data_IF_978416901447
#
_entry.id   IF_978416901447
#
_cell.length_a   1.000
_cell.length_b   1.000
_cell.length_c   1.000
_cell.angle_alpha   90.00
_cell.angle_beta   90.00
_cell.angle_gamma   90.00
#
_symmetry.space_group_name_H-M   'P 1'
#
loop_
_entity.id
_entity.type
_entity.pdbx_description
1 polymer ?
#
# COMPACT_ATOMS: atom_id res chain seq x y z
N UNK A 1 -19.42 39.87 31.21
CA UNK A 1 -18.79 39.14 30.57
C UNK A 1 -17.87 38.14 30.88
N UNK A 2 -16.60 39.24 31.48
CA UNK A 2 -15.56 38.30 32.00
C UNK A 2 -15.69 37.46 33.16
N UNK A 3 -16.56 37.20 34.12
CA UNK A 3 -17.14 36.72 34.81
C UNK A 3 -17.77 35.97 35.34
N UNK A 4 -18.31 35.45 34.04
CA UNK A 4 -19.24 34.24 33.23
C UNK A 4 -17.78 32.62 32.76
N UNK A 5 -16.89 33.69 31.80
CA UNK A 5 -15.96 32.91 31.65
C UNK A 5 -15.40 32.22 32.77
N UNK A 6 -14.91 32.91 33.74
CA UNK A 6 -14.32 32.91 34.98
C UNK A 6 -14.93 31.51 35.60
N UNK A 7 -16.05 31.84 36.10
CA UNK A 7 -16.64 31.09 37.04
C UNK A 7 -17.05 29.69 36.59
N UNK A 8 -16.54 29.32 34.31
CA UNK A 8 -17.27 28.32 33.99
C UNK A 8 -14.95 27.40 34.31
N UNK A 9 -14.31 28.29 33.94
CA UNK A 9 -12.67 27.97 34.17
C UNK A 9 -12.88 27.39 35.63
N UNK A 10 -12.89 28.44 36.60
CA UNK A 10 -12.97 27.87 38.12
C UNK A 10 -13.75 26.26 38.77
N UNK A 11 -14.46 26.25 37.44
CA UNK A 11 -15.35 24.80 38.19
C UNK A 11 -16.25 24.98 38.44
N UNK A 12 -16.80 26.19 38.88
CA UNK A 12 -18.49 26.71 39.55
C UNK A 12 -19.75 25.93 39.06
N UNK A 13 -19.43 25.54 37.60
CA UNK A 13 -20.74 24.55 36.20
C UNK A 13 -20.76 23.44 37.35
N UNK A 14 -20.14 22.69 37.67
CA UNK A 14 -19.70 21.52 38.26
C UNK A 14 -20.06 21.60 39.81
N UNK A 15 -20.26 22.46 40.38
CA UNK A 15 -20.17 22.63 41.90
C UNK A 15 -21.41 23.13 42.48
N UNK A 16 -22.32 23.93 41.51
CA UNK A 16 -23.79 24.69 41.61
C UNK A 16 -25.02 23.64 42.08
N UNK A 17 -25.92 24.05 42.88
CA UNK A 17 -26.63 22.92 43.17
C UNK A 17 -27.62 22.66 42.32
N UNK A 18 -27.16 22.02 41.21
CA UNK A 18 -28.08 21.37 40.19
C UNK A 18 -26.54 20.37 38.92
N UNK A 19 -25.88 20.27 39.69
CA UNK A 19 -24.77 19.84 38.80
C UNK A 19 -24.77 18.23 38.52
N UNK A 20 -25.59 17.43 39.64
CA UNK A 20 -25.72 16.22 38.76
C UNK A 20 -25.60 15.67 38.09
N UNK A 21 -26.76 16.34 37.16
CA UNK A 21 -26.51 16.00 35.86
C UNK A 21 -25.58 16.24 35.12
N UNK A 22 -24.69 17.54 34.95
CA UNK A 22 -23.54 18.11 34.43
C UNK A 22 -22.43 17.02 34.74
N UNK A 23 -22.73 16.30 35.80
CA UNK A 23 -21.24 15.32 35.88
C UNK A 23 -21.31 14.20 35.20
N UNK A 24 -22.58 13.53 35.04
CA UNK A 24 -23.24 12.57 34.35
C UNK A 24 -22.60 12.91 32.66
N UNK A 25 -22.73 13.92 32.11
CA UNK A 25 -22.21 14.05 30.65
C UNK A 25 -20.68 14.07 30.38
N UNK A 26 -19.93 14.66 31.64
CA UNK A 26 -18.46 14.73 31.96
C UNK A 26 -18.05 13.07 31.76
N UNK A 27 -18.27 12.64 32.77
CA UNK A 27 -18.09 10.78 32.72
C UNK A 27 -18.33 10.23 31.17
N UNK A 28 -19.50 10.78 30.74
CA UNK A 28 -20.08 10.35 29.16
C UNK A 28 -18.91 10.63 28.44
N UNK A 29 -18.76 11.88 28.26
CA UNK A 29 -17.44 12.23 27.05
C UNK A 29 -15.90 11.67 27.71
N UNK A 30 -15.27 11.44 28.95
CA UNK A 30 -14.24 10.94 29.34
C UNK A 30 -14.40 9.61 29.07
N UNK A 31 -15.78 8.78 28.88
CA UNK A 31 -15.81 7.09 28.71
C UNK A 31 -15.48 7.19 26.53
N UNK A 32 -16.12 7.96 25.83
CA UNK A 32 -16.00 7.88 24.79
C UNK A 32 -14.72 8.54 23.91
N UNK A 33 -14.03 9.36 24.88
CA UNK A 33 -12.40 9.46 24.71
C UNK A 33 -11.85 7.92 24.60
N UNK A 34 -11.79 7.42 26.33
CA UNK A 34 -11.53 6.15 26.55
C UNK A 34 -11.41 5.42 24.98
N UNK A 35 -13.09 5.02 24.91
CA UNK A 35 -13.20 4.04 23.65
C UNK A 35 -12.15 4.52 22.38
N UNK A 36 -12.18 5.77 21.90
CA UNK A 36 -12.03 5.90 20.86
C UNK A 36 -10.31 6.05 20.75
N UNK A 37 -9.43 6.21 21.90
CA UNK A 37 -8.19 5.86 22.30
C UNK A 37 -7.93 3.96 21.48
N UNK A 38 -9.06 3.64 22.59
CA UNK A 38 -8.68 1.92 22.69
C UNK A 38 -9.00 1.25 21.07
N UNK A 39 -10.09 2.09 20.46
CA UNK A 39 -10.10 1.66 19.35
C UNK A 39 -9.16 1.74 17.99
N UNK A 40 -8.22 3.15 18.31
CA UNK A 40 -7.15 3.47 17.38
C UNK A 40 -6.09 2.79 17.46
N UNK A 41 -5.82 2.49 18.89
CA UNK A 41 -4.89 1.22 19.01
C UNK A 41 -4.83 -0.38 18.09
N UNK A 42 -6.02 -0.80 18.42
CA UNK A 42 -6.25 -1.94 17.76
C UNK A 42 -6.49 -2.10 16.35
N UNK A 43 -7.13 -0.54 15.53
CA UNK A 43 -7.00 -0.18 14.29
C UNK A 43 -5.86 -0.61 13.66
N UNK A 44 -4.67 0.55 14.77
CA UNK A 44 -3.19 0.30 14.19
C UNK A 44 -2.43 -0.90 13.73
N UNK A 45 -2.76 -1.66 14.77
CA UNK A 45 -2.34 -2.89 15.04
C UNK A 45 -2.84 -4.07 13.70
N UNK A 46 -4.15 -3.52 13.48
CA UNK A 46 -4.28 -4.56 12.25
C UNK A 46 -4.43 -4.01 10.98
N UNK A 47 -3.48 -2.69 11.26
CA UNK A 47 -3.21 -2.27 9.83
C UNK A 47 -1.70 -2.65 8.96
N UNK A 48 -0.82 -2.62 10.09
CA UNK A 48 0.38 -3.79 10.15
C UNK A 48 0.49 -5.04 9.84
N UNK A 49 -0.58 -5.59 10.18
CA UNK A 49 -0.75 -6.92 9.75
C UNK A 49 -1.14 -7.01 8.72
N UNK A 50 -2.23 -5.99 8.09
CA UNK A 50 -2.88 -6.19 6.44
C UNK A 50 -1.68 -5.76 5.80
N UNK A 51 -0.70 -4.63 6.33
CA UNK A 51 0.57 -4.36 5.06
C UNK A 51 1.60 -5.66 5.03
N UNK A 52 1.87 -6.03 5.93
CA UNK A 52 2.69 -7.58 5.88
C UNK A 52 2.09 -8.36 4.54
N UNK A 53 0.11 -8.57 4.89
CA UNK A 53 0.18 -10.01 3.87
C UNK A 53 -0.29 -9.08 2.61
N UNK A 54 -0.48 -8.02 2.50
CA UNK A 54 -0.50 -7.22 1.46
C UNK A 54 1.33 -6.59 0.38
N UNK A 55 2.10 -6.86 1.70
CA UNK A 55 3.95 -7.34 0.86
C UNK A 55 3.63 -8.35 -0.08
N UNK A 56 2.77 -9.73 0.94
CA UNK A 56 3.20 -11.23 0.40
C UNK A 56 2.82 -11.40 -0.64
N UNK A 57 1.25 -10.92 -1.03
CA UNK A 57 0.37 -10.66 -2.18
C UNK A 57 1.06 -10.08 -3.46
N UNK A 58 2.02 -8.87 -3.27
CA UNK A 58 2.76 -8.24 -4.04
C UNK A 58 3.61 -8.69 -4.80
N UNK A 59 4.87 -9.79 -3.82
CA UNK A 59 5.81 -10.82 -4.44
C UNK A 59 5.24 -11.75 -5.11
N UNK A 60 3.88 -12.53 -4.56
CA UNK A 60 3.78 -13.59 -5.22
C UNK A 60 2.87 -13.49 -6.64
N UNK A 61 2.40 -12.00 -6.76
CA UNK A 61 1.76 -11.57 -7.87
C UNK A 61 2.99 -10.91 -9.14
N UNK A 62 4.53 -11.09 -8.67
CA UNK A 62 5.46 -10.36 -9.34
C UNK A 62 6.41 -11.66 -9.69
N UNK A 63 5.84 -12.99 -9.16
CA UNK A 63 6.49 -14.46 -9.11
C UNK A 63 5.73 -14.87 -10.69
N UNK A 64 4.42 -14.39 -10.36
CA UNK A 64 2.83 -15.33 -11.46
C UNK A 64 3.82 -14.78 -12.74
N UNK A 65 4.08 -13.03 -12.81
CA UNK A 65 4.13 -12.42 -13.78
C UNK A 65 5.15 -12.64 -14.39
N UNK A 66 6.58 -12.86 -14.05
CA UNK A 66 7.76 -13.54 -14.17
C UNK A 66 7.57 -14.91 -14.92
N UNK A 67 7.14 -15.65 -14.09
CA UNK A 67 6.70 -17.03 -14.66
C UNK A 67 5.75 -17.13 -16.19
N UNK A 68 4.98 -16.05 -16.68
CA UNK A 68 4.35 -16.13 -17.31
C UNK A 68 4.81 -15.51 -18.76
N UNK A 69 5.49 -14.25 -17.84
CA UNK A 69 6.47 -13.93 -19.43
C UNK A 69 7.82 -14.91 -20.11
N UNK A 70 8.27 -15.67 -19.22
CA UNK A 70 9.25 -16.88 -19.44
C UNK A 70 8.64 -17.78 -20.57
N UNK A 71 7.20 -18.13 -20.27
CA UNK A 71 6.63 -19.45 -20.99
C UNK A 71 6.15 -18.33 -22.49
N UNK A 72 5.63 -17.25 -22.43
CA UNK A 72 5.84 -15.83 -23.70
C UNK A 72 7.17 -16.17 -24.18
N UNK A 73 7.73 -16.02 -23.47
CA UNK A 73 9.10 -15.95 -24.39
C UNK A 73 9.36 -16.95 -25.18
N UNK A 74 9.35 -18.76 -24.62
CA UNK A 74 9.46 -19.73 -25.26
C UNK A 74 8.51 -20.05 -26.28
N UNK A 75 7.53 -19.78 -26.06
CA UNK A 75 6.39 -19.98 -26.70
C UNK A 75 6.56 -19.06 -28.61
N UNK A 76 7.08 -17.83 -28.04
CA UNK A 76 7.45 -16.97 -29.04
C UNK A 76 8.87 -17.00 -30.12
N UNK A 77 9.71 -17.77 -29.20
CA UNK A 77 10.80 -18.52 -29.79
C UNK A 77 10.22 -19.68 -30.33
N UNK A 78 9.82 -20.73 -29.97
CA UNK A 78 9.36 -21.95 -30.79
C UNK A 78 8.72 -21.15 -32.20
N UNK A 79 7.56 -20.13 -31.92
CA UNK A 79 6.94 -20.18 -32.93
C UNK A 79 7.63 -19.41 -34.44
N UNK A 80 8.88 -18.49 -33.64
CA UNK A 80 9.76 -17.63 -34.61
C UNK A 80 10.63 -19.01 -35.27
N UNK A 81 10.90 -20.02 -34.66
CA UNK A 81 12.00 -20.97 -35.03
C UNK A 81 10.97 -22.30 -36.54
N UNK A 82 9.61 -22.30 -36.03
CA UNK A 82 8.57 -23.07 -36.47
C UNK A 82 8.71 -22.37 -38.29
N UNK A 83 8.23 -21.06 -38.08
CA UNK A 83 8.43 -20.08 -39.55
C UNK A 83 9.57 -19.65 -39.95
N UNK A 84 10.87 -19.79 -39.14
CA UNK A 84 12.24 -19.85 -39.57
C UNK A 84 12.35 -21.13 -40.63
N UNK A 85 12.26 -22.39 -39.70
CA UNK A 85 12.01 -23.81 -40.49
C UNK A 85 11.39 -23.85 -42.03
N UNK A 86 10.51 -23.53 -42.35
CA UNK A 86 9.67 -23.47 -43.66
C UNK A 86 10.46 -22.52 -44.30
N UNK A 87 11.09 -21.48 -44.00
CA UNK A 87 11.71 -20.51 -44.52
C UNK A 87 13.06 -21.18 -45.17
N UNK A 88 13.63 -22.46 -45.00
CA UNK A 88 15.09 -22.90 -45.04
C UNK A 88 16.04 -22.47 -44.29
N UNK A 89 15.58 -20.83 -43.56
CA UNK A 89 16.78 -20.55 -42.96
C UNK A 89 17.00 -20.64 -41.17
N UNK A 90 17.95 -21.36 -41.43
CA UNK A 90 18.53 -21.78 -40.05
C UNK A 90 19.32 -20.92 -39.11
N UNK A 91 19.44 -20.78 -37.48
CA UNK A 91 20.03 -20.27 -37.08
C UNK A 91 21.49 -20.28 -37.11
N UNK A 92 22.14 -19.26 -37.07
CA UNK A 92 23.41 -19.05 -37.08
C UNK A 92 24.34 -19.25 -35.90
N UNK A 93 25.05 -19.89 -35.90
CA UNK A 93 25.73 -20.23 -34.41
C UNK A 93 26.92 -19.27 -34.25
N UNK A 94 27.38 -18.35 -35.83
CA UNK A 94 28.11 -17.32 -35.42
C UNK A 94 27.84 -16.23 -35.88
N UNK A 95 28.28 -15.35 -34.77
CA UNK A 95 28.03 -14.11 -34.60
C UNK A 95 28.25 -12.99 -36.06
N UNK A 96 27.25 -12.42 -36.92
CA UNK A 96 27.89 -11.33 -37.94
C UNK A 96 28.89 -10.33 -37.56
N UNK A 97 29.35 -10.18 -38.36
CA UNK A 97 30.93 -9.28 -38.41
C UNK A 97 30.18 -7.68 -38.52
N UNK A 98 29.99 -6.54 -37.23
CA UNK A 98 29.74 -5.31 -38.08
C UNK A 98 30.32 -4.85 -39.02
N UNK A 99 30.64 -4.63 -40.04
CA UNK A 99 31.23 -3.34 -40.67
C UNK A 99 31.25 -2.59 -40.46
N UNK A 100 32.10 -1.11 -40.21
CA UNK A 100 31.68 -0.03 -39.97
C UNK A 100 32.61 0.61 -41.26
N UNK A 101 31.86 1.14 -42.35
CA UNK A 101 32.55 1.91 -43.30
C UNK A 101 32.49 3.77 -42.64
N UNK A 102 33.67 3.73 -42.62
CA UNK A 102 34.05 5.16 -42.48
C UNK A 102 34.40 5.77 -43.86
N UNK A 103 33.75 6.69 -44.11
CA UNK A 103 33.74 7.57 -45.29
C UNK A 103 35.13 8.69 -44.83
N UNK A 104 35.94 8.51 -45.42
CA UNK A 104 37.16 9.81 -45.31
C UNK A 104 36.76 10.76 -46.24
N UNK A 105 36.56 12.37 -45.41
CA UNK A 105 36.00 13.61 -46.20
C UNK A 105 37.59 13.66 -46.59
#
# INVERSE_FOLDING_TARGET
MKNKLKQIVLGNFLIDEGSFRKWRYVIFLFSMCLIMIYSSHLVDSKIITISELKNETSILKSDFIEGRKKVMKLKMESNVTDVMFERRIKSSTIPPKKIVIEYGN
#
